data_IF_527642010890
#
_entry.id   IF_527642010890
#
_cell.length_a   1.000
_cell.length_b   1.000
_cell.length_c   1.000
_cell.angle_alpha   90.00
_cell.angle_beta   90.00
_cell.angle_gamma   90.00
#
_symmetry.space_group_name_H-M   'P 1'
#
loop_
_entity.id
_entity.type
_entity.pdbx_description
1 polymer ?
#
# COMPACT_ATOMS: atom_id res chain seq x y z
N UNK A 1 -20.50 65.96 -7.96
CA UNK A 1 -19.77 66.16 -8.73
C UNK A 1 -18.01 66.33 -8.38
N UNK A 2 -17.34 65.17 -8.52
CA UNK A 2 -15.76 65.47 -8.44
C UNK A 2 -15.47 64.20 -9.17
N UNK A 3 -15.13 63.99 -10.71
CA UNK A 3 -14.25 63.21 -11.48
C UNK A 3 -12.94 63.43 -10.72
N UNK A 4 -12.20 62.35 -10.94
CA UNK A 4 -10.36 61.75 -10.87
C UNK A 4 -10.58 60.13 -11.08
N UNK A 5 -10.06 60.09 -12.50
CA UNK A 5 -9.53 58.66 -13.01
C UNK A 5 -7.92 59.11 -12.57
N UNK A 6 -7.69 57.04 -11.57
CA UNK A 6 -6.24 56.94 -12.22
C UNK A 6 -5.87 55.03 -12.26
N UNK A 7 -5.38 54.94 -13.43
CA UNK A 7 -4.67 53.62 -13.79
C UNK A 7 -4.29 53.29 -12.38
N UNK A 8 -3.99 51.95 -12.73
CA UNK A 8 -3.39 51.04 -12.31
C UNK A 8 -3.82 49.63 -12.01
N UNK A 9 -3.16 48.05 -12.51
CA UNK A 9 -2.11 48.15 -12.84
C UNK A 9 -1.91 46.43 -13.21
N UNK A 10 -1.09 46.09 -13.97
CA UNK A 10 -1.11 44.90 -14.43
C UNK A 10 -1.03 43.85 -13.68
N UNK A 11 -1.73 43.09 -13.29
CA UNK A 11 -1.64 41.55 -12.43
C UNK A 11 -0.74 40.73 -13.12
N UNK A 12 0.68 41.04 -12.51
CA UNK A 12 1.60 40.20 -13.07
C UNK A 12 1.43 38.44 -12.96
N UNK A 13 1.51 37.68 -14.09
CA UNK A 13 1.94 36.57 -14.08
C UNK A 13 2.64 36.12 -13.26
N UNK A 14 3.01 35.53 -11.88
CA UNK A 14 3.70 34.96 -11.35
C UNK A 14 4.27 33.86 -12.34
N UNK A 15 5.80 34.43 -12.00
CA UNK A 15 6.72 33.36 -12.86
C UNK A 15 6.87 31.97 -12.16
N UNK A 16 6.39 30.97 -12.76
CA UNK A 16 6.75 29.50 -12.42
C UNK A 16 8.19 29.61 -11.96
N UNK A 17 8.92 28.59 -11.57
CA UNK A 17 9.60 28.48 -11.11
C UNK A 17 10.15 27.44 -11.65
N UNK A 18 11.54 27.69 -12.40
CA UNK A 18 12.02 27.04 -14.17
C UNK A 18 12.14 25.35 -13.69
N UNK A 19 12.12 24.63 -12.40
CA UNK A 19 11.83 23.44 -12.65
C UNK A 19 10.86 22.60 -12.10
N UNK A 20 9.78 23.11 -12.46
CA UNK A 20 8.48 22.73 -12.08
C UNK A 20 7.56 22.16 -13.44
N UNK A 21 7.60 20.88 -13.75
CA UNK A 21 6.68 19.84 -14.62
C UNK A 21 5.37 20.33 -14.95
N UNK A 22 4.91 20.56 -15.83
CA UNK A 22 2.99 20.71 -15.94
C UNK A 22 2.89 19.70 -16.67
N UNK A 23 2.02 18.71 -15.81
CA UNK A 23 1.39 17.34 -15.71
C UNK A 23 -0.03 17.43 -16.23
N UNK A 24 -0.47 16.72 -17.66
CA UNK A 24 -1.96 17.10 -17.73
C UNK A 24 -2.23 15.44 -16.92
N UNK A 25 -3.68 15.40 -16.10
CA UNK A 25 -4.23 14.36 -15.81
C UNK A 25 -4.72 13.96 -17.31
N UNK A 26 -5.01 12.89 -17.55
CA UNK A 26 -5.10 11.26 -18.59
C UNK A 26 -6.52 12.44 -19.22
N UNK A 27 -6.30 12.61 -20.43
CA UNK A 27 -6.33 12.35 -21.55
C UNK A 27 -5.36 13.12 -22.79
N UNK A 28 -4.59 14.24 -22.56
CA UNK A 28 -3.82 14.83 -23.25
C UNK A 28 -2.61 15.30 -23.22
N UNK A 29 -1.32 14.54 -23.15
CA UNK A 29 0.10 14.95 -23.18
C UNK A 29 0.41 15.44 -24.60
N UNK A 30 0.54 17.04 -24.81
CA UNK A 30 0.72 17.10 -25.92
C UNK A 30 2.48 17.00 -26.00
N UNK A 31 3.05 16.21 -26.62
CA UNK A 31 4.41 16.24 -27.01
C UNK A 31 5.05 16.99 -27.58
N UNK A 32 6.02 17.95 -27.54
CA UNK A 32 6.47 19.12 -27.76
C UNK A 32 8.04 18.85 -27.31
N UNK A 33 9.06 18.06 -28.64
CA UNK A 33 10.25 18.61 -28.49
C UNK A 33 10.96 17.39 -27.93
N UNK A 34 11.17 16.46 -28.62
CA UNK A 34 12.84 15.85 -29.02
C UNK A 34 13.08 14.68 -28.61
N UNK A 35 13.44 13.29 -29.85
CA UNK A 35 14.00 12.47 -29.03
C UNK A 35 13.62 11.30 -28.26
N UNK A 36 11.84 11.38 -28.45
CA UNK A 36 11.56 10.05 -27.91
C UNK A 36 11.61 8.86 -28.94
N UNK A 37 12.18 7.76 -28.29
CA UNK A 37 12.73 6.48 -28.99
C UNK A 37 11.49 5.35 -29.60
N UNK A 38 11.27 5.13 -30.98
CA UNK A 38 10.32 5.02 -31.61
C UNK A 38 9.14 4.10 -30.87
N UNK A 39 9.96 3.54 -30.39
CA UNK A 39 8.90 2.22 -29.61
C UNK A 39 7.97 2.41 -28.09
N UNK A 40 8.33 3.49 -27.75
CA UNK A 40 7.44 4.24 -26.73
C UNK A 40 6.12 5.07 -27.31
N UNK A 41 6.45 6.01 -28.29
CA UNK A 41 5.97 6.30 -29.11
C UNK A 41 3.95 5.99 -29.92
N UNK A 42 4.39 4.44 -30.11
CA UNK A 42 3.21 3.61 -30.50
C UNK A 42 2.33 3.29 -29.22
N UNK A 43 3.25 3.02 -27.85
CA UNK A 43 2.58 2.63 -26.85
C UNK A 43 1.81 3.70 -26.04
N UNK A 44 2.32 5.10 -26.01
CA UNK A 44 1.64 5.79 -25.90
C UNK A 44 0.04 6.21 -26.65
N UNK A 45 0.73 6.12 -27.50
CA UNK A 45 -0.72 7.00 -28.70
C UNK A 45 -1.67 5.51 -28.52
N UNK A 46 -1.16 4.61 -28.16
CA UNK A 46 -2.28 3.43 -28.09
C UNK A 46 -3.13 3.58 -26.39
N UNK A 47 -2.53 4.12 -25.66
CA UNK A 47 -3.20 4.62 -24.28
C UNK A 47 -3.89 5.41 -24.65
N UNK A 48 -3.04 6.77 -25.65
CA UNK A 48 -4.16 7.78 -25.63
C UNK A 48 -5.92 7.50 -26.43
N UNK A 49 -5.65 6.43 -27.28
CA UNK A 49 -6.97 6.40 -27.96
C UNK A 49 -8.07 5.23 -26.88
N UNK A 50 -7.66 5.17 -25.92
CA UNK A 50 -8.79 4.76 -25.24
C UNK A 50 -9.42 5.43 -24.17
N UNK A 51 -9.65 6.63 -24.56
CA UNK A 51 -9.99 7.43 -23.26
C UNK A 51 -11.28 9.01 -23.84
N UNK A 52 -11.87 8.96 -23.22
CA UNK A 52 -13.14 9.67 -23.48
C UNK A 52 -12.95 11.55 -23.98
N UNK A 53 -13.47 11.43 -24.92
CA UNK A 53 -13.02 13.36 -25.21
C UNK A 53 -13.85 14.44 -24.42
N UNK A 54 -13.29 14.93 -23.67
CA UNK A 54 -13.66 16.47 -23.08
C UNK A 54 -14.00 15.96 -21.51
N UNK A 55 -14.03 16.39 -20.80
CA UNK A 55 -14.15 17.22 -19.76
C UNK A 55 -13.43 18.38 -18.82
N UNK A 56 -13.57 19.65 -18.49
CA UNK A 56 -12.28 20.74 -17.68
C UNK A 56 -11.21 20.22 -17.51
N UNK A 57 -10.23 20.46 -18.20
CA UNK A 57 -8.85 19.98 -17.38
C UNK A 57 -8.33 20.63 -16.24
N UNK A 58 -8.19 19.61 -15.16
CA UNK A 58 -7.45 20.25 -14.25
C UNK A 58 -6.20 20.28 -14.11
N UNK A 59 -5.74 21.53 -14.31
CA UNK A 59 -4.19 21.37 -14.61
C UNK A 59 -3.73 20.65 -13.04
N UNK A 60 -2.64 19.54 -13.33
CA UNK A 60 -1.52 19.45 -12.33
C UNK A 60 -0.43 19.90 -12.44
N UNK A 61 0.16 20.57 -11.28
CA UNK A 61 1.63 20.46 -11.24
C UNK A 61 2.33 19.94 -10.59
N UNK A 62 3.56 19.49 -11.02
CA UNK A 62 4.55 18.46 -9.81
C UNK A 62 5.69 19.32 -9.89
N UNK A 63 6.29 20.18 -8.62
CA UNK A 63 7.23 20.58 -8.51
C UNK A 63 8.35 19.86 -7.69
N UNK A 64 9.78 19.21 -8.22
CA UNK A 64 10.12 18.20 -8.19
C UNK A 64 11.51 18.91 -7.00
N UNK A 65 11.94 18.84 -5.73
CA UNK A 65 13.24 19.15 -5.31
C UNK A 65 14.39 18.08 -5.40
N UNK A 66 15.68 18.54 -5.82
CA UNK A 66 16.43 17.74 -5.21
C UNK A 66 16.68 16.92 -4.19
N UNK A 67 15.92 17.44 -3.49
CA UNK A 67 16.18 16.81 -1.53
C UNK A 67 15.84 15.30 -1.75
N UNK A 68 16.84 14.50 -1.52
CA UNK A 68 16.01 12.96 -0.88
C UNK A 68 15.56 12.99 0.39
N UNK A 69 14.53 11.69 0.44
CA UNK A 69 13.89 12.04 1.63
C UNK A 69 14.92 11.23 2.71
N UNK A 70 14.79 11.63 4.12
CA UNK A 70 15.88 11.16 4.58
C UNK A 70 14.84 10.25 5.76
N UNK A 71 15.44 9.08 5.81
CA UNK A 71 14.54 8.08 7.22
C UNK A 71 15.05 8.46 8.44
N UNK A 72 14.37 7.85 9.43
CA UNK A 72 14.81 7.84 10.55
C UNK A 72 16.67 7.19 11.59
N UNK A 73 17.05 6.69 10.38
CA UNK A 73 17.96 6.11 10.30
C UNK A 73 19.43 7.01 9.64
N UNK A 74 18.81 7.85 9.49
CA UNK A 74 20.00 9.48 8.40
C UNK A 74 19.58 8.46 7.32
N UNK A 75 19.23 7.51 6.82
CA UNK A 75 19.81 6.74 5.48
C UNK A 75 19.10 7.87 4.84
N UNK A 76 19.26 7.82 3.42
CA UNK A 76 18.40 8.34 2.16
C UNK A 76 17.85 7.37 1.55
N UNK A 77 16.52 7.83 1.54
CA UNK A 77 15.53 6.99 0.27
C UNK A 77 15.42 7.23 -0.61
N UNK A 78 15.13 6.41 -1.84
CA UNK A 78 15.10 6.49 -3.22
C UNK A 78 13.97 7.33 -3.49
N UNK A 79 13.72 8.52 -2.77
CA UNK A 79 12.49 9.36 -3.07
C UNK A 79 13.53 10.44 -3.22
N UNK A 80 13.02 11.42 -4.30
CA UNK A 80 12.74 12.47 -4.21
C UNK A 80 11.71 13.53 -3.33
N UNK A 81 11.71 14.62 -2.93
CA UNK A 81 10.85 15.38 -1.82
C UNK A 81 9.85 16.11 -3.17
N UNK A 82 9.00 16.08 -2.93
CA UNK A 82 8.00 17.17 -3.91
C UNK A 82 6.79 18.00 -3.50
N UNK A 83 6.11 19.01 -4.62
CA UNK A 83 5.25 18.75 -4.49
C UNK A 83 3.75 19.15 -5.07
N UNK A 84 3.13 18.24 -5.28
CA UNK A 84 1.96 17.80 -6.43
C UNK A 84 0.91 19.06 -5.83
N UNK A 85 0.12 19.39 -7.29
CA UNK A 85 -0.41 20.58 -7.16
C UNK A 85 -1.62 19.66 -8.21
N UNK A 86 -3.04 20.00 -7.66
CA UNK A 86 -4.34 20.04 -8.56
C UNK A 86 -5.37 20.89 -8.03
N UNK A 87 -5.65 21.86 -9.24
CA UNK A 87 -5.95 23.04 -9.04
C UNK A 87 -5.37 23.93 -7.89
N UNK A 88 -6.20 24.07 -7.34
CA UNK A 88 -6.31 24.88 -5.62
C UNK A 88 -5.08 24.28 -4.69
N UNK A 89 -5.32 22.76 -4.75
CA UNK A 89 -4.77 21.97 -3.48
C UNK A 89 -3.53 21.60 -3.77
N UNK A 90 -2.46 22.08 -3.02
CA UNK A 90 -1.32 21.69 -3.20
C UNK A 90 -1.13 20.69 -1.95
N UNK A 91 -0.38 19.61 -2.30
CA UNK A 91 -0.22 18.37 -1.67
C UNK A 91 1.58 18.36 -1.62
N UNK A 92 1.95 17.85 -0.18
CA UNK A 92 3.00 17.18 -0.20
C UNK A 92 3.33 15.48 -0.81
N UNK A 93 4.81 15.84 -1.77
CA UNK A 93 4.68 14.22 -2.50
C UNK A 93 5.94 13.81 -2.42
N UNK A 94 6.25 12.43 -2.74
CA UNK A 94 7.24 11.96 -3.01
C UNK A 94 7.84 11.40 -4.45
N UNK A 95 8.37 11.93 -4.86
CA UNK A 95 8.79 11.38 -6.26
C UNK A 95 9.90 10.05 -6.68
N UNK A 96 9.25 8.91 -7.40
CA UNK A 96 10.23 7.74 -7.38
C UNK A 96 10.83 8.07 -8.99
N UNK A 97 12.35 8.02 -9.18
CA UNK A 97 12.65 7.93 -10.51
C UNK A 97 12.94 6.62 -11.00
N UNK A 98 12.89 6.31 -11.92
CA UNK A 98 13.33 4.93 -12.87
C UNK A 98 14.43 5.20 -12.62
N UNK A 99 15.49 4.26 -12.05
CA UNK A 99 17.08 4.05 -12.32
C UNK A 99 17.07 3.21 -13.34
N UNK A 100 18.20 3.34 -14.52
CA UNK A 100 18.36 2.56 -15.73
C UNK A 100 20.33 2.50 -15.18
N UNK A 101 20.71 2.61 -14.53
CA UNK A 101 22.13 2.73 -14.30
C UNK A 101 22.61 1.91 -13.30
N UNK A 102 22.37 1.44 -13.08
CA UNK A 102 22.97 -0.19 -11.96
C UNK A 102 22.27 -1.51 -12.37
N UNK A 103 23.66 -2.14 -11.96
CA UNK A 103 23.67 -3.52 -12.39
C UNK A 103 21.97 -4.29 -12.22
N UNK A 104 21.08 -3.66 -11.45
CA UNK A 104 20.02 -4.26 -10.66
C UNK A 104 19.27 -2.89 -11.35
N UNK A 105 17.92 -3.22 -12.48
CA UNK A 105 17.40 -2.19 -13.20
C UNK A 105 15.79 -2.37 -12.25
N UNK A 106 15.43 -1.46 -11.32
CA UNK A 106 14.17 -1.20 -10.83
C UNK A 106 13.49 0.18 -11.79
N UNK A 107 13.15 -0.60 -13.24
CA UNK A 107 12.13 0.22 -13.75
C UNK A 107 11.11 0.63 -13.32
N UNK A 108 10.37 1.70 -13.41
CA UNK A 108 8.97 1.63 -13.22
C UNK A 108 8.16 1.48 -14.74
N UNK A 109 7.80 0.05 -14.58
CA UNK A 109 7.07 -0.34 -15.66
C UNK A 109 6.08 0.30 -16.01
N UNK A 110 5.62 0.54 -17.07
CA UNK A 110 4.17 0.87 -17.63
C UNK A 110 3.06 0.17 -17.16
N UNK A 111 3.50 -1.27 -17.53
CA UNK A 111 2.70 -2.06 -17.35
C UNK A 111 2.06 -1.99 -16.20
N UNK A 112 3.35 -2.27 -15.03
CA UNK A 112 2.90 -2.05 -13.71
C UNK A 112 2.62 -0.39 -12.75
N UNK A 113 2.66 0.77 -13.67
CA UNK A 113 1.57 1.54 -13.57
C UNK A 113 -0.35 1.40 -13.68
N UNK A 114 0.11 0.73 -15.22
CA UNK A 114 -1.82 0.54 -15.28
C UNK A 114 -2.41 -0.05 -14.69
N UNK A 115 -1.37 -1.43 -14.09
CA UNK A 115 -1.99 -2.16 -13.18
C UNK A 115 -2.42 -1.36 -11.90
N UNK A 116 -1.50 -0.34 -11.36
CA UNK A 116 -1.75 -0.15 -9.88
C UNK A 116 -2.51 1.31 -9.84
N UNK A 117 -2.37 2.16 -10.91
CA UNK A 117 -3.02 3.53 -11.05
C UNK A 117 -4.14 3.69 -10.57
N UNK A 118 -5.45 2.47 -10.65
CA UNK A 118 -6.55 2.28 -9.98
C UNK A 118 -6.65 1.77 -8.16
N UNK A 119 -5.46 1.32 -7.71
CA UNK A 119 -5.36 0.34 -6.53
C UNK A 119 -5.42 1.77 -5.44
N UNK A 120 -6.74 1.54 -4.89
CA UNK A 120 -7.06 2.36 -3.75
C UNK A 120 -6.87 1.78 -2.12
N UNK A 121 -5.79 1.93 -1.27
CA UNK A 121 -5.89 1.39 0.10
C UNK A 121 -5.85 2.08 1.51
N UNK A 122 -5.99 2.47 2.58
CA UNK A 122 -5.60 3.60 3.09
C UNK A 122 -4.47 3.47 3.58
N UNK A 123 -3.72 1.78 3.69
CA UNK A 123 -2.70 1.10 3.94
C UNK A 123 -1.81 0.76 2.84
N UNK A 124 -2.09 1.60 1.63
CA UNK A 124 -0.78 1.64 0.32
C UNK A 124 -0.25 2.53 -0.26
N UNK A 125 0.37 3.08 -0.36
CA UNK A 125 1.56 3.97 -0.80
C UNK A 125 0.87 4.58 -2.13
N UNK A 126 -0.28 5.48 -2.13
CA UNK A 126 -1.18 5.78 -3.50
C UNK A 126 -0.09 6.23 -4.71
N UNK A 127 -0.26 5.93 -5.99
CA UNK A 127 0.32 6.44 -7.02
C UNK A 127 -0.59 7.80 -7.48
N UNK A 128 -0.38 9.06 -7.24
CA UNK A 128 -1.19 9.71 -7.41
C UNK A 128 -1.22 10.39 -9.23
N UNK A 129 0.14 10.07 -9.50
CA UNK A 129 0.41 10.80 -10.95
C UNK A 129 1.76 10.00 -11.43
N UNK A 130 2.11 10.22 -12.81
CA UNK A 130 2.74 9.38 -13.70
C UNK A 130 3.41 10.21 -14.74
N UNK A 131 4.42 10.96 -14.65
CA UNK A 131 5.33 11.67 -15.96
C UNK A 131 6.48 11.40 -16.20
N UNK A 132 6.31 12.03 -17.89
CA UNK A 132 7.86 11.67 -18.11
C UNK A 132 8.74 12.86 -18.39
N UNK A 133 10.05 12.97 -17.82
CA UNK A 133 10.56 13.86 -17.97
C UNK A 133 11.96 13.42 -18.80
N UNK A 134 11.83 13.87 -20.34
CA UNK A 134 13.65 13.90 -20.60
C UNK A 134 13.64 12.19 -21.07
N UNK A 135 13.02 11.28 -21.15
CA UNK A 135 12.46 9.87 -21.20
C UNK A 135 12.65 9.31 -19.95
N UNK A 136 12.81 9.58 -18.88
CA UNK A 136 12.82 9.11 -17.38
C UNK A 136 11.30 8.97 -16.82
N UNK A 137 10.65 8.07 -17.11
CA UNK A 137 9.64 8.19 -15.95
C UNK A 137 9.53 7.97 -14.72
N UNK A 138 8.69 9.01 -14.51
CA UNK A 138 8.43 9.12 -12.84
C UNK A 138 7.44 8.86 -12.24
N UNK A 139 6.79 8.70 -11.10
CA UNK A 139 6.26 8.33 -10.57
C UNK A 139 5.81 9.25 -9.10
N UNK A 140 4.47 10.15 -8.95
CA UNK A 140 3.83 10.63 -8.12
C UNK A 140 3.53 9.73 -7.30
N UNK A 141 3.98 10.08 -5.67
CA UNK A 141 3.58 9.35 -4.63
C UNK A 141 2.95 9.74 -3.59
N UNK A 142 1.91 9.33 -2.77
CA UNK A 142 1.46 10.08 -1.44
C UNK A 142 2.90 10.04 -0.54
N UNK A 143 2.71 10.90 0.34
CA UNK A 143 3.97 11.31 1.08
C UNK A 143 3.72 9.98 2.31
N UNK A 144 4.93 9.71 2.83
CA UNK A 144 5.46 8.78 3.89
C UNK A 144 6.34 9.44 4.34
N UNK A 145 6.38 9.17 6.00
CA UNK A 145 7.75 9.72 6.79
C UNK A 145 8.76 8.68 7.35
N UNK A 146 9.25 7.69 6.31
CA UNK A 146 10.23 6.24 6.70
C UNK A 146 9.66 5.10 5.96
N UNK A 147 10.76 4.48 6.15
CA UNK A 147 10.56 2.87 6.27
C UNK A 147 10.06 2.40 7.82
N UNK A 148 9.40 1.23 7.53
CA UNK A 148 9.01 0.66 8.58
C UNK A 148 10.29 0.11 9.49
N UNK A 149 11.34 -0.36 8.58
CA UNK A 149 12.31 -0.91 9.14
C UNK A 149 13.57 -0.12 9.80
N UNK A 150 13.14 1.08 9.66
CA UNK A 150 14.28 1.84 10.25
C UNK A 150 13.80 2.33 11.34
N UNK A 151 12.37 2.88 11.55
CA UNK A 151 11.33 3.04 12.79
C UNK A 151 11.18 1.82 13.36
N UNK A 152 11.69 0.62 13.14
CA UNK A 152 11.59 -0.34 14.19
C UNK A 152 12.66 -0.79 14.93
N UNK A 153 13.85 -0.45 14.02
CA UNK A 153 15.25 -0.14 14.92
C UNK A 153 15.34 0.54 15.67
N UNK A 154 14.81 1.70 16.16
CA UNK A 154 14.59 2.64 17.47
C UNK A 154 14.32 1.69 18.39
N UNK A 155 15.54 1.96 19.64
CA UNK A 155 15.27 1.37 20.61
C UNK A 155 13.84 1.89 21.54
N UNK A 156 13.21 3.13 20.93
CA UNK A 156 12.12 4.08 22.13
C UNK A 156 11.06 3.54 21.42
N UNK A 157 11.25 3.05 19.97
CA UNK A 157 10.00 1.94 19.23
C UNK A 157 9.52 0.59 19.75
N UNK A 158 10.87 -0.14 19.59
CA UNK A 158 10.98 -1.48 20.16
C UNK A 158 10.19 -1.47 21.62
N UNK A 159 10.49 -0.77 22.04
CA UNK A 159 10.02 -0.52 23.67
C UNK A 159 8.15 -0.61 23.21
N UNK A 160 7.88 0.08 22.83
CA UNK A 160 6.52 0.56 22.38
C UNK A 160 5.78 -0.86 21.69
N UNK A 161 6.36 -1.60 21.37
CA UNK A 161 5.96 -2.82 20.50
C UNK A 161 6.16 -4.63 21.48
N UNK A 162 7.48 -4.52 22.34
CA UNK A 162 7.36 -5.82 22.97
C UNK A 162 6.77 -5.42 24.69
N UNK A 163 6.42 -6.00 25.01
CA UNK A 163 6.41 -5.39 26.21
C UNK A 163 7.35 -6.14 27.36
N UNK A 164 7.87 -5.98 28.29
CA UNK A 164 8.82 -6.13 29.14
C UNK A 164 9.30 -7.75 28.69
N UNK A 165 8.28 -8.26 28.64
CA UNK A 165 8.43 -9.75 28.31
C UNK A 165 8.21 -10.09 26.48
N UNK A 166 9.75 -10.36 26.07
CA UNK A 166 9.46 -10.96 24.53
C UNK A 166 8.11 -11.65 23.78
N UNK A 167 7.41 -12.19 25.04
CA UNK A 167 6.64 -13.23 24.12
C UNK A 167 5.50 -12.99 23.81
N UNK A 168 5.02 -11.66 23.91
CA UNK A 168 3.54 -10.65 23.71
C UNK A 168 3.83 -9.94 22.54
N UNK A 169 3.21 -10.16 21.11
CA UNK A 169 2.79 -8.56 20.38
C UNK A 169 2.02 -7.86 21.11
N UNK A 170 2.35 -6.33 21.53
CA UNK A 170 1.44 -5.53 21.74
C UNK A 170 0.61 -5.13 20.67
N UNK A 171 -1.03 -4.38 21.36
CA UNK A 171 -2.41 -4.32 20.47
C UNK A 171 -1.57 -4.00 19.35
N UNK A 172 -0.76 -2.87 19.31
CA UNK A 172 -0.30 -2.21 18.14
C UNK A 172 0.33 -2.89 17.15
N UNK A 173 1.28 -4.15 17.20
CA UNK A 173 1.79 -4.47 16.19
C UNK A 173 0.48 -5.47 15.48
N UNK A 174 -0.36 -6.12 16.64
CA UNK A 174 -1.51 -7.23 16.27
C UNK A 174 -2.20 -6.09 15.26
N UNK A 175 -2.47 -4.72 15.07
CA UNK A 175 -3.44 -4.43 14.59
C UNK A 175 -2.65 -3.98 13.42
N UNK A 176 -1.09 -3.38 13.57
CA UNK A 176 -0.53 -3.16 11.93
C UNK A 176 -0.27 -5.03 11.29
N UNK A 177 -0.28 -5.84 12.07
CA UNK A 177 -0.18 -6.91 11.23
C UNK A 177 -2.07 -7.17 10.53
N UNK A 178 -2.91 -7.02 11.33
CA UNK A 178 -4.17 -7.08 10.43
C UNK A 178 -4.32 -6.16 9.35
N UNK A 179 -3.80 -4.85 9.31
CA UNK A 179 -4.09 -3.76 8.40
C UNK A 179 -3.33 -4.08 7.38
N UNK A 180 -1.72 -4.88 7.17
CA UNK A 180 -1.16 -5.46 6.24
C UNK A 180 -2.19 -6.39 5.64
N UNK A 181 -2.47 -7.58 6.42
CA UNK A 181 -3.11 -8.33 5.51
C UNK A 181 -4.09 -8.03 4.98
N UNK A 182 -4.92 -6.77 5.28
CA UNK A 182 -6.39 -6.37 5.27
C UNK A 182 -5.40 -5.78 3.55
N UNK A 183 -5.06 -5.32 3.34
CA UNK A 183 -4.11 -4.72 2.50
C UNK A 183 -3.70 -5.66 1.27
N UNK A 184 -2.97 -6.54 1.38
CA UNK A 184 -3.04 -7.68 0.78
C UNK A 184 -4.09 -8.86 -0.13
N UNK A 185 -5.02 -8.96 0.78
CA UNK A 185 -6.22 -9.92 0.40
C UNK A 185 -6.93 -8.44 -0.62
N UNK A 186 -7.18 -7.07 -0.47
CA UNK A 186 -7.48 -6.00 -1.49
C UNK A 186 -6.33 -6.33 -2.64
N UNK A 187 -5.59 -6.47 -2.73
CA UNK A 187 -4.61 -6.67 -3.60
C UNK A 187 -5.14 -7.68 -4.80
N UNK A 188 -5.24 -8.93 -3.99
CA UNK A 188 -5.29 -10.12 -4.50
C UNK A 188 -6.99 -10.26 -5.22
N UNK A 189 -8.05 -9.20 -3.96
CA UNK A 189 -9.07 -9.37 -5.02
C UNK A 189 -8.82 -8.11 -6.37
N UNK A 190 -8.29 -7.97 -6.87
CA UNK A 190 -7.79 -6.79 -7.94
C UNK A 190 -7.08 -7.76 -8.74
N UNK A 191 -6.29 -9.14 -8.83
CA UNK A 191 -5.57 -9.48 -9.43
C UNK A 191 -3.90 -9.14 -9.49
N UNK A 192 -3.78 -8.30 -8.27
CA UNK A 192 -2.31 -7.56 -8.18
C UNK A 192 -1.59 -8.67 -7.11
N UNK A 193 -0.55 -9.42 -7.72
CA UNK A 193 0.20 -9.35 -6.98
C UNK A 193 1.65 -9.31 -6.00
N UNK A 194 1.93 -8.65 -5.25
CA UNK A 194 3.05 -7.76 -4.56
C UNK A 194 4.39 -8.80 -4.92
N UNK A 195 5.73 -8.61 -5.35
CA UNK A 195 6.64 -9.46 -5.42
C UNK A 195 7.08 -9.51 -4.01
N UNK A 196 8.20 -10.89 -3.56
CA UNK A 196 8.51 -11.47 -2.37
C UNK A 196 9.06 -10.45 -1.25
N UNK A 197 10.03 -9.43 -1.92
CA UNK A 197 10.53 -8.35 -1.40
C UNK A 197 9.72 -7.25 -0.95
N UNK A 198 8.44 -7.64 -1.20
CA UNK A 198 7.66 -6.21 -0.93
C UNK A 198 7.61 -5.23 0.58
N UNK A 199 8.20 -6.36 1.26
CA UNK A 199 8.33 -5.75 2.59
C UNK A 199 9.87 -4.73 2.98
N UNK A 200 10.90 -4.58 2.34
CA UNK A 200 11.86 -3.93 2.10
C UNK A 200 11.07 -2.30 1.63
N UNK A 201 10.08 -2.56 0.95
CA UNK A 201 9.16 -1.30 0.66
C UNK A 201 7.74 -1.08 1.86
N UNK A 202 7.94 -1.77 2.97
CA UNK A 202 7.30 -0.75 3.91
C UNK A 202 7.00 0.49 4.40
N UNK A 203 6.94 0.95 4.21
CA UNK A 203 6.48 2.59 5.26
C UNK A 203 5.49 2.53 6.18
N UNK A 204 5.69 4.02 6.88
CA UNK A 204 4.57 4.37 7.65
C UNK A 204 4.28 5.82 7.18
N UNK A 205 3.16 6.03 7.92
CA UNK A 205 2.81 7.38 7.88
C UNK A 205 2.55 7.82 9.50
N UNK A 206 2.54 9.25 9.67
CA UNK A 206 2.40 9.14 11.09
C UNK A 206 0.94 10.01 11.01
N UNK A 207 -0.23 9.48 12.39
CA UNK A 207 -1.62 10.53 12.10
C UNK A 207 -1.15 11.11 13.12
N UNK A 208 -2.13 12.42 13.40
CA UNK A 208 -2.10 13.21 14.53
C UNK A 208 -0.22 14.01 15.14
N UNK A 209 -0.72 13.97 16.26
CA UNK A 209 0.82 14.43 16.63
C UNK A 209 1.49 13.57 17.14
N UNK A 210 1.72 12.98 16.38
CA UNK A 210 2.78 11.74 15.94
C UNK A 210 2.61 10.65 16.86
N UNK A 211 1.27 9.83 17.37
CA UNK A 211 1.56 9.36 18.57
C UNK A 211 0.80 8.02 17.92
N UNK A 212 0.73 8.08 16.57
CA UNK A 212 -0.24 7.03 15.83
C UNK A 212 0.50 7.06 14.77
N UNK A 213 0.96 5.74 14.69
CA UNK A 213 1.41 5.48 12.63
C UNK A 213 0.71 4.37 12.18
N UNK A 214 0.38 4.20 10.88
CA UNK A 214 -0.26 3.64 9.83
C UNK A 214 0.88 3.19 8.90
N UNK A 215 0.81 1.70 8.78
CA UNK A 215 1.75 0.80 7.72
C UNK A 215 1.12 1.16 6.35
N UNK A 216 1.79 1.98 5.36
CA UNK A 216 2.02 2.14 4.19
C UNK A 216 2.95 1.56 3.02
N UNK A 217 2.09 -0.04 2.62
CA UNK A 217 2.95 -0.60 1.23
C UNK A 217 3.02 -0.04 0.12
N UNK A 218 4.40 0.03 -0.15
CA UNK A 218 4.33 0.59 -1.48
C UNK A 218 4.50 -0.57 -2.25
N UNK A 219 3.83 -0.87 -3.41
CA UNK A 219 4.05 -1.89 -4.50
C UNK A 219 4.39 -0.37 -5.96
N UNK A 220 5.66 -1.05 -6.35
CA UNK A 220 5.99 -0.39 -7.55
C UNK A 220 6.05 -1.41 -8.63
N UNK A 221 5.54 -2.51 -8.39
CA UNK A 221 5.15 -3.76 -9.42
C UNK A 221 4.22 -4.53 -9.07
N UNK A 222 3.41 -5.05 -10.18
CA UNK A 222 2.59 -6.15 -9.75
C UNK A 222 2.65 -6.97 -10.79
N UNK A 223 2.56 -8.22 -10.42
CA UNK A 223 2.21 -9.15 -11.44
C UNK A 223 1.24 -9.65 -11.35
N UNK A 224 0.42 -10.66 -12.59
CA UNK A 224 -0.62 -11.59 -12.41
C UNK A 224 -0.70 -12.96 -12.51
N UNK A 225 -0.82 -13.65 -11.20
CA UNK A 225 -1.25 -14.70 -11.17
C UNK A 225 -0.10 -15.32 -11.20
N UNK A 226 1.11 -15.29 -11.10
CA UNK A 226 2.47 -15.86 -11.13
C UNK A 226 3.09 -16.60 -9.37
N UNK A 227 2.53 -15.47 -8.33
CA UNK A 227 2.83 -15.32 -6.98
C UNK A 227 2.41 -16.78 -6.02
N UNK A 228 1.36 -17.01 -6.48
CA UNK A 228 0.83 -18.17 -5.48
C UNK A 228 1.50 -19.14 -4.26
N UNK A 229 3.00 -19.51 -5.55
CA UNK A 229 3.34 -20.77 -5.34
C UNK A 229 4.97 -20.49 -4.24
N UNK A 230 4.72 -19.07 -3.70
CA UNK A 230 5.91 -18.92 -2.83
C UNK A 230 5.80 -18.58 -1.83
N UNK A 231 4.83 -19.30 -0.87
CA UNK A 231 4.71 -19.27 0.54
C UNK A 231 5.26 -20.03 1.18
N UNK A 232 5.46 -19.27 2.35
CA UNK A 232 5.93 -20.45 3.78
C UNK A 232 5.22 -21.50 3.93
N UNK A 233 5.81 -22.91 3.70
CA UNK A 233 5.27 -24.33 3.44
C UNK A 233 4.65 -24.83 4.97
N UNK A 234 5.02 -24.38 5.92
CA UNK A 234 5.40 -24.65 6.98
C UNK A 234 3.89 -23.89 8.18
N UNK A 235 2.80 -23.47 7.40
CA UNK A 235 2.05 -23.20 8.32
C UNK A 235 0.36 -23.91 8.11
N UNK A 236 0.34 -24.56 8.92
CA UNK A 236 -0.77 -25.15 9.28
C UNK A 236 -2.11 -24.97 9.84
N UNK A 237 -3.24 -25.75 9.45
CA UNK A 237 -4.45 -25.37 10.25
C UNK A 237 -3.93 -25.86 11.35
N UNK A 238 -4.99 -25.14 12.71
CA UNK A 238 -4.86 -25.65 13.68
C UNK A 238 -5.81 -26.63 13.86
N UNK A 239 -5.72 -28.41 14.32
CA UNK A 239 -6.24 -29.35 14.48
C UNK A 239 -6.33 -29.64 16.18
N UNK A 240 -7.55 -29.90 16.61
CA UNK A 240 -7.55 -30.82 17.48
C UNK A 240 -6.98 -32.03 17.93
N UNK A 241 -6.65 -32.87 19.05
CA UNK A 241 -6.29 -34.03 19.01
C UNK A 241 -6.73 -34.89 18.06
N UNK A 242 -7.49 -35.15 17.41
CA UNK A 242 -8.47 -36.09 16.37
C UNK A 242 -7.99 -35.89 14.82
N UNK A 243 -7.09 -34.82 14.89
CA UNK A 243 -6.68 -34.32 13.76
C UNK A 243 -7.74 -33.20 12.83
N UNK A 244 -8.78 -33.22 13.71
CA UNK A 244 -9.63 -32.34 12.39
C UNK A 244 -9.37 -30.80 12.53
N UNK A 245 -9.67 -29.77 12.06
CA UNK A 245 -9.49 -28.71 12.04
C UNK A 245 -10.49 -28.27 13.35
N UNK A 246 -9.39 -27.22 14.39
CA UNK A 246 -10.25 -26.46 15.04
C UNK A 246 -11.82 -26.26 14.71
N UNK A 247 -12.48 -26.77 15.60
CA UNK A 247 -14.22 -26.83 15.92
C UNK A 247 -14.67 -25.34 15.69
N UNK A 248 -13.50 -24.17 16.40
CA UNK A 248 -14.54 -22.79 16.11
C UNK A 248 -13.77 -22.06 14.77
N UNK A 249 -13.13 -22.85 13.87
CA UNK A 249 -12.76 -22.17 12.49
C UNK A 249 -13.56 -22.84 11.58
N UNK A 250 -14.17 -24.37 11.79
CA UNK A 250 -14.99 -25.31 11.07
C UNK A 250 -16.55 -24.64 11.61
N UNK A 251 -17.15 -24.03 12.13
CA UNK A 251 -18.59 -23.15 12.48
C UNK A 251 -18.41 -21.99 11.86
N UNK A 252 -17.63 -21.04 11.89
CA UNK A 252 -17.14 -20.09 10.67
C UNK A 252 -16.99 -20.31 9.43
N UNK A 253 -16.58 -21.81 8.74
CA UNK A 253 -16.50 -21.93 7.24
C UNK A 253 -18.01 -22.43 7.01
N UNK A 254 -18.51 -23.26 7.81
CA UNK A 254 -20.19 -23.89 7.51
C UNK A 254 -20.87 -22.50 7.39
N UNK A 255 -20.55 -21.83 8.24
CA UNK A 255 -21.69 -20.23 8.21
C UNK A 255 -21.09 -19.63 6.94
N UNK A 256 -19.89 -19.42 7.07
CA UNK A 256 -19.89 -18.38 5.49
C UNK A 256 -20.16 -19.35 4.52
N UNK A 257 -20.06 -20.79 4.26
CA UNK A 257 -20.37 -21.19 2.93
C UNK A 257 -22.12 -21.37 2.88
N UNK A 258 -22.59 -20.90 3.88
CA UNK A 258 -24.39 -21.05 4.14
C UNK A 258 -24.48 -19.84 3.81
N UNK A 259 -24.12 -18.66 3.73
CA UNK A 259 -24.98 -17.58 3.32
C UNK A 259 -25.55 -17.24 1.57
N UNK A 260 -26.26 -16.53 1.86
CA UNK A 260 -27.37 -16.22 0.69
C UNK A 260 -26.73 -15.30 -0.19
N UNK A 261 -25.67 -14.37 0.30
CA UNK A 261 -24.93 -13.29 -0.34
C UNK A 261 -23.43 -13.45 0.03
N UNK A 262 -22.54 -12.73 -1.02
CA UNK A 262 -21.47 -12.65 -0.55
C UNK A 262 -20.58 -14.15 -0.11
N UNK A 263 -21.28 -15.11 -0.51
CA UNK A 263 -20.06 -16.93 -0.19
C UNK A 263 -19.18 -16.65 -0.15
N UNK A 264 -18.27 -17.34 0.99
CA UNK A 264 -16.65 -16.96 0.80
C UNK A 264 -16.51 -18.91 1.38
N UNK A 265 -15.82 -18.86 0.40
CA UNK A 265 -15.60 -20.68 0.45
C UNK A 265 -13.95 -20.49 0.78
N UNK A 266 -13.21 -21.49 1.87
CA UNK A 266 -12.25 -22.01 2.39
C UNK A 266 -11.81 -22.98 2.38
N UNK A 267 -10.82 -23.32 1.48
CA UNK A 267 -10.07 -24.67 1.35
C UNK A 267 -9.01 -24.96 2.12
N UNK A 268 -9.19 -26.36 3.06
CA UNK A 268 -8.53 -26.32 4.51
C UNK A 268 -7.25 -27.14 3.65
N UNK A 269 -7.31 -27.06 2.77
CA UNK A 269 -5.59 -27.46 2.06
C UNK A 269 -4.67 -26.73 1.89
N UNK A 270 -5.32 -25.43 1.21
CA UNK A 270 -4.43 -24.26 1.54
C UNK A 270 -4.15 -23.21 2.76
N UNK A 271 -3.30 -23.05 3.30
CA UNK A 271 -2.65 -22.94 4.49
C UNK A 271 -2.88 -20.93 4.41
N UNK A 272 -3.21 -20.28 3.28
CA UNK A 272 -3.60 -18.93 2.71
C UNK A 272 -5.14 -18.91 3.17
N UNK A 273 -6.16 -19.86 3.34
CA UNK A 273 -7.14 -19.51 3.59
C UNK A 273 -7.69 -19.92 5.54
N UNK A 274 -6.18 -20.52 6.01
CA UNK A 274 -6.18 -20.29 7.80
C UNK A 274 -6.04 -19.03 8.09
N UNK A 275 -5.52 -18.52 7.00
CA UNK A 275 -5.08 -16.83 7.79
C UNK A 275 -6.02 -15.56 7.17
N UNK A 276 -7.04 -16.16 6.06
CA UNK A 276 -7.55 -15.49 5.53
C UNK A 276 -9.01 -15.90 6.73
N UNK A 277 -9.59 -17.09 7.22
CA UNK A 277 -10.50 -17.01 8.21
C UNK A 277 -10.19 -16.40 8.95
N UNK A 278 -9.41 -16.61 9.84
CA UNK A 278 -8.54 -15.64 11.08
C UNK A 278 -8.72 -14.46 10.84
N UNK A 279 -8.19 -13.37 9.88
CA UNK A 279 -8.31 -12.17 9.68
C UNK A 279 -10.05 -12.14 9.36
N UNK A 280 -10.90 -12.78 8.80
CA UNK A 280 -12.27 -12.66 8.18
C UNK A 280 -12.90 -12.46 9.76
N UNK A 281 -12.26 -13.63 10.76
CA UNK A 281 -13.39 -13.11 12.31
C UNK A 281 -12.65 -12.38 13.08
N UNK A 282 -11.54 -11.66 12.87
CA UNK A 282 -11.16 -10.78 13.41
C UNK A 282 -11.86 -8.94 12.85
N UNK A 283 -12.19 -9.45 11.79
CA UNK A 283 -12.68 -8.28 11.51
C UNK A 283 -14.04 -8.02 11.18
N UNK A 284 -14.84 -8.74 11.48
CA UNK A 284 -16.72 -9.11 11.78
C UNK A 284 -16.68 -9.74 12.79
N UNK A 285 -15.81 -9.12 13.82
CA UNK A 285 -15.85 -10.04 15.06
C UNK A 285 -17.52 -9.61 15.89
N UNK A 286 -18.11 -8.77 15.85
CA UNK A 286 -19.03 -8.49 16.31
C UNK A 286 -20.60 -8.94 15.06
N UNK A 287 -20.32 -8.90 14.14
CA UNK A 287 -21.11 -9.87 13.50
C UNK A 287 -21.49 -11.59 13.21
N UNK A 288 -19.81 -11.55 13.19
CA UNK A 288 -19.77 -12.98 12.92
C UNK A 288 -20.30 -13.78 14.92
N UNK A 289 -19.81 -13.59 15.79
CA UNK A 289 -19.72 -13.57 17.24
C UNK A 289 -21.29 -13.90 17.49
N UNK A 290 -22.03 -12.86 17.10
CA UNK A 290 -23.85 -13.18 16.70
C UNK A 290 -24.37 -14.23 15.96
N UNK A 291 -23.82 -13.94 15.09
CA UNK A 291 -23.93 -15.05 13.71
C UNK A 291 -23.56 -16.75 13.85
N UNK A 292 -22.80 -17.23 14.33
CA UNK A 292 -21.88 -18.13 14.79
C UNK A 292 -22.13 -18.26 16.37
N UNK A 293 -23.23 -18.74 17.18
CA UNK A 293 -23.01 -19.04 18.50
C UNK A 293 -21.86 -19.90 18.75
N UNK A 294 -21.11 -20.86 17.89
CA UNK A 294 -19.98 -21.37 19.13
C UNK A 294 -18.90 -20.73 18.76
N UNK A 295 -18.76 -19.58 18.04
CA UNK A 295 -17.44 -18.70 18.49
C UNK A 295 -17.66 -17.63 19.58
N UNK A 296 -18.53 -17.65 19.65
CA UNK A 296 -18.82 -16.22 20.75
C UNK A 296 -18.90 -17.20 22.10
N UNK A 297 -19.39 -18.68 22.09
CA UNK A 297 -19.44 -19.54 23.08
C UNK A 297 -17.74 -19.92 23.22
N UNK A 298 -16.84 -19.87 22.53
CA UNK A 298 -15.82 -20.31 22.84
C UNK A 298 -14.88 -19.21 22.70
N UNK A 299 -15.21 -17.92 22.71
CA UNK A 299 -14.33 -16.81 22.70
C UNK A 299 -15.12 -15.57 23.33
N UNK A 300 -15.19 -14.99 24.21
CA UNK A 300 -16.03 -13.90 25.32
C UNK A 300 -16.00 -13.05 24.57
N UNK A 301 -14.86 -12.58 24.12
CA UNK A 301 -14.32 -11.20 22.68
C UNK A 301 -13.32 -11.32 21.81
N UNK A 302 -13.04 -10.31 20.90
CA UNK A 302 -12.19 -10.37 19.78
C UNK A 302 -10.76 -10.61 20.49
N UNK A 303 -10.75 -10.37 21.91
CA UNK A 303 -9.19 -10.46 22.41
C UNK A 303 -9.15 -11.61 22.68
N UNK A 304 -10.01 -12.41 23.09
CA UNK A 304 -10.39 -14.34 23.39
C UNK A 304 -9.92 -14.70 22.14
N UNK A 305 -10.09 -14.51 21.20
CA UNK A 305 -9.97 -15.34 19.65
C UNK A 305 -8.70 -15.03 19.60
N UNK A 306 -7.91 -13.55 19.74
CA UNK A 306 -6.86 -13.48 19.79
C UNK A 306 -5.73 -14.30 20.56
N UNK A 307 -6.29 -14.51 21.80
CA UNK A 307 -5.31 -15.48 22.56
C UNK A 307 -5.37 -16.59 21.91
N UNK A 308 -6.82 -17.24 21.51
CA UNK A 308 -6.74 -18.81 20.79
C UNK A 308 -6.09 -19.00 19.70
N UNK A 309 -5.76 -17.63 19.11
CA UNK A 309 -4.79 -17.81 17.54
C UNK A 309 -3.50 -17.76 18.30
N UNK A 310 -3.49 -16.92 18.69
CA UNK A 310 -1.65 -17.37 19.96
C UNK A 310 -1.61 -18.60 20.42
N UNK A 311 -2.47 -19.29 20.68
CA UNK A 311 -2.37 -20.63 21.28
C UNK A 311 -1.91 -21.89 20.71
N UNK A 312 -2.57 -21.64 19.27
CA UNK A 312 -2.29 -22.46 18.16
C UNK A 312 -1.21 -22.34 17.43
N UNK A 313 -0.26 -21.37 17.44
CA UNK A 313 0.96 -20.76 16.85
C UNK A 313 1.06 -19.78 17.92
N UNK A 314 2.72 -19.85 18.55
CA UNK A 314 3.19 -18.72 18.90
C UNK A 314 3.70 -17.65 17.91
N UNK A 315 3.99 -18.23 16.59
CA UNK A 315 4.14 -17.50 15.53
C UNK A 315 3.07 -17.12 15.02
N UNK A 316 2.01 -17.05 15.41
CA UNK A 316 0.73 -16.77 13.75
C UNK A 316 0.91 -15.28 13.87
N UNK A 317 1.50 -14.39 14.41
CA UNK A 317 1.59 -13.09 13.92
C UNK A 317 3.01 -13.02 13.38
N UNK A 318 4.02 -13.38 13.57
CA UNK A 318 5.32 -13.78 12.93
C UNK A 318 4.82 -14.26 11.56
N UNK A 319 4.11 -15.57 10.87
CA UNK A 319 3.79 -16.66 10.04
C UNK A 319 2.64 -15.38 9.53
N UNK A 320 1.62 -14.61 10.01
CA UNK A 320 0.86 -13.54 9.45
C UNK A 320 1.89 -12.25 8.84
N UNK A 321 2.62 -12.04 9.28
CA UNK A 321 4.22 -11.09 8.77
C UNK A 321 4.87 -11.39 7.83
N UNK A 322 5.66 -12.98 8.07
CA UNK A 322 6.31 -13.59 7.11
C UNK A 322 5.36 -14.17 6.09
N UNK A 323 4.52 -14.92 5.99
CA UNK A 323 3.62 -15.07 4.57
C UNK A 323 3.10 -13.31 3.91
N UNK A 324 3.54 -12.50 4.52
CA UNK A 324 4.16 -11.20 3.78
C UNK A 324 5.16 -10.83 3.55
N UNK A 325 6.61 -11.31 4.30
CA UNK A 325 7.98 -11.69 4.33
C UNK A 325 8.84 -11.84 5.58
N UNK A 326 10.00 -11.72 5.73
CA UNK A 326 11.15 -10.97 6.89
C UNK A 326 12.07 -10.38 5.89
N UNK A 327 13.05 -9.57 6.22
CA UNK A 327 13.73 -8.55 5.17
C UNK A 327 14.53 -10.06 5.74
N UNK A 328 15.07 -10.50 4.81
CA UNK A 328 16.06 -12.07 4.88
C UNK A 328 17.47 -11.37 6.21
N UNK A 329 18.10 -12.16 6.47
CA UNK A 329 19.46 -11.90 6.68
C UNK A 329 20.51 -11.72 6.15
N UNK A 330 20.88 -10.80 5.64
CA UNK A 330 21.93 -10.47 4.88
C UNK A 330 22.91 -10.54 5.81
#
# INVERSE_FOLDING_TARGET
MASMNSIGDRGSLASIPSDGVLVYLDNHIKSDNRAAIPEYAEMYKKALLLTPTTPDVAECLVNTSRERLVDLDNQRLNFHVGSYTMGPYPSKCLIKYSISNSTEETTVDLTSYGILKNIRHHNIVTIENFYDANGHPRLVLSWVNGTLKAWLQSKENQRKFFSATISRPCSWFRQMAIDISSTLEYLFDNGVYPPENCLDDLYFCTAGAGSRICPKLLIVEGKSDDVRDNLPADLEWPTVKSGDVHPVLCAVIDYEKNKRTNRRVYNISEPYDFLAICRNILKHWFILSDKVPYLKRSCSDRDDFIRMMESWDKKIWFNLYEAIGWPGES
#
